data_IF_011577176192
#
_entry.id   IF_011577176192
#
_cell.length_a   1.000
_cell.length_b   1.000
_cell.length_c   1.000
_cell.angle_alpha   90.00
_cell.angle_beta   90.00
_cell.angle_gamma   90.00
#
_symmetry.space_group_name_H-M   'P 1'
#
loop_
_entity.id
_entity.type
_entity.pdbx_description
1 polymer ?
#
# COMPACT_ATOMS: atom_id res chain seq x y z
N UNK A 1 -45.07 -34.13 -6.34
CA UNK A 1 -44.38 -32.65 -6.52
C UNK A 1 -44.19 -31.76 -6.31
N UNK A 2 -44.10 -30.55 -5.91
CA UNK A 2 -44.31 -29.10 -4.72
C UNK A 2 -43.19 -28.33 -5.68
N UNK A 3 -43.17 -27.17 -5.73
CA UNK A 3 -41.88 -26.19 -6.06
C UNK A 3 -42.38 -24.89 -5.45
N UNK A 4 -41.59 -24.51 -4.90
CA UNK A 4 -41.60 -22.81 -5.08
C UNK A 4 -41.69 -22.34 -3.45
N UNK A 5 -41.30 -21.46 -3.32
CA UNK A 5 -39.87 -20.33 -3.57
C UNK A 5 -38.99 -19.88 -2.55
N UNK A 6 -38.13 -19.64 -2.37
CA UNK A 6 -36.88 -18.71 -1.06
C UNK A 6 -37.58 -17.43 -1.45
N UNK A 7 -37.29 -16.83 -0.44
CA UNK A 7 -37.89 -15.14 -0.11
C UNK A 7 -36.96 -15.15 1.32
N UNK A 8 -35.44 -14.56 0.46
CA UNK A 8 -34.58 -13.60 1.66
C UNK A 8 -35.14 -12.20 2.02
N UNK A 9 -35.61 -11.61 2.90
CA UNK A 9 -35.24 -9.90 2.80
C UNK A 9 -34.20 -9.43 3.44
N UNK A 10 -33.36 -9.26 2.20
CA UNK A 10 -32.47 -8.26 2.15
C UNK A 10 -33.01 -6.99 2.68
N UNK A 11 -32.80 -6.52 3.69
CA UNK A 11 -32.93 -5.24 4.12
C UNK A 11 -31.87 -4.28 3.64
N UNK A 12 -31.44 -3.74 3.09
CA UNK A 12 -29.90 -2.88 2.82
C UNK A 12 -30.89 -1.23 3.11
N UNK A 13 -30.60 -1.02 4.20
CA UNK A 13 -30.46 0.88 4.32
C UNK A 13 -29.64 1.29 4.56
N UNK A 14 -29.09 2.01 3.34
CA UNK A 14 -27.85 3.07 3.22
C UNK A 14 -28.84 4.09 3.53
N UNK A 15 -28.54 5.41 4.57
CA UNK A 15 -28.69 6.43 4.95
C UNK A 15 -27.31 7.01 5.73
N UNK A 16 -26.33 6.52 4.45
CA UNK A 16 -25.28 8.21 4.61
C UNK A 16 -25.44 9.24 4.00
N UNK A 17 -25.62 10.12 5.05
CA UNK A 17 -26.67 11.47 4.59
C UNK A 17 -26.18 12.47 5.95
N UNK A 18 -24.84 13.15 5.43
CA UNK A 18 -24.39 14.38 6.63
C UNK A 18 -24.83 15.08 7.55
N UNK A 19 -24.89 15.05 8.83
CA UNK A 19 -25.11 15.46 9.60
C UNK A 19 -23.86 16.59 10.38
N UNK A 20 -23.24 17.12 8.98
CA UNK A 20 -22.18 18.19 9.64
C UNK A 20 -22.71 19.45 9.99
N UNK A 21 -22.87 19.42 11.35
CA UNK A 21 -22.69 21.07 11.62
C UNK A 21 -23.69 22.51 11.10
N UNK A 22 -24.77 22.02 11.58
CA UNK A 22 -25.69 24.11 11.52
C UNK A 22 -26.16 23.69 12.60
N UNK A 23 -25.07 24.48 13.89
CA UNK A 23 -25.55 25.42 15.13
C UNK A 23 -24.46 26.11 15.73
N UNK A 24 -24.18 27.29 16.35
CA UNK A 24 -23.82 27.80 16.66
C UNK A 24 -22.02 27.29 17.30
N UNK A 25 -21.16 27.62 17.42
CA UNK A 25 -19.80 27.06 17.76
C UNK A 25 -19.71 27.51 19.08
N UNK A 26 -20.44 27.59 20.24
CA UNK A 26 -20.33 27.73 22.14
C UNK A 26 -18.94 27.22 22.18
N UNK A 27 -18.20 27.91 22.32
CA UNK A 27 -17.09 27.40 22.73
C UNK A 27 -16.17 26.91 23.96
N UNK A 28 -17.01 25.65 24.74
CA UNK A 28 -17.28 25.36 25.70
C UNK A 28 -17.59 23.81 25.65
N UNK A 29 -18.39 23.13 24.43
CA UNK A 29 -18.43 22.03 25.01
C UNK A 29 -17.58 20.95 24.85
N UNK A 30 -17.46 20.34 26.10
CA UNK A 30 -16.73 18.95 26.49
C UNK A 30 -17.47 18.40 25.48
N UNK A 31 -16.78 17.74 24.46
CA UNK A 31 -17.36 16.57 23.94
C UNK A 31 -17.37 15.11 24.49
N UNK A 32 -18.75 14.97 25.06
CA UNK A 32 -19.14 14.16 25.55
C UNK A 32 -19.74 12.37 24.32
N UNK A 33 -18.62 12.23 23.69
CA UNK A 33 -18.69 10.93 23.26
C UNK A 33 -19.11 9.76 23.82
N UNK A 34 -20.17 9.19 24.35
CA UNK A 34 -20.69 8.06 24.74
C UNK A 34 -20.56 6.81 24.22
N UNK A 35 -20.00 6.18 23.88
CA UNK A 35 -19.73 4.67 23.04
C UNK A 35 -21.10 3.95 23.40
N UNK A 36 -21.65 3.69 22.31
CA UNK A 36 -22.91 2.94 21.97
C UNK A 36 -22.64 1.70 22.42
N UNK A 37 -21.43 1.25 22.02
CA UNK A 37 -21.12 -0.26 22.42
C UNK A 37 -20.34 -0.61 23.32
N UNK A 38 -20.47 -1.47 24.76
CA UNK A 38 -19.73 -2.13 25.78
C UNK A 38 -18.00 -2.44 24.88
N UNK A 39 -16.96 -2.69 26.10
CA UNK A 39 -16.03 -2.71 25.87
C UNK A 39 -15.85 -4.16 25.49
N UNK A 40 -16.24 -5.30 25.60
CA UNK A 40 -16.75 -6.68 25.06
C UNK A 40 -17.25 -6.63 23.97
N UNK A 41 -17.73 -5.84 23.01
CA UNK A 41 -18.14 -5.67 22.03
C UNK A 41 -17.21 -5.05 21.03
N UNK A 42 -16.77 -3.74 21.49
CA UNK A 42 -15.30 -3.38 20.61
C UNK A 42 -14.33 -3.92 20.52
N UNK A 43 -14.30 -5.05 21.23
CA UNK A 43 -13.15 -5.94 21.29
C UNK A 43 -13.58 -7.10 20.20
N UNK A 44 -14.60 -7.52 20.56
CA UNK A 44 -15.44 -8.50 19.19
C UNK A 44 -15.26 -8.03 17.46
N UNK A 45 -15.40 -6.98 17.82
CA UNK A 45 -14.77 -6.29 16.17
C UNK A 45 -14.11 -6.01 15.81
N UNK A 46 -13.02 -5.61 17.00
CA UNK A 46 -11.63 -5.04 16.80
C UNK A 46 -10.69 -6.63 15.97
N UNK A 47 -10.79 -7.65 16.45
CA UNK A 47 -10.01 -8.77 16.22
C UNK A 47 -10.39 -9.38 14.94
N UNK A 48 -11.49 -9.52 14.32
CA UNK A 48 -11.39 -9.77 13.31
C UNK A 48 -11.13 -9.05 12.00
N UNK A 49 -11.22 -7.56 12.26
CA UNK A 49 -10.84 -6.33 11.50
C UNK A 49 -9.83 -6.01 11.34
N UNK A 50 -8.78 -6.37 12.50
CA UNK A 50 -7.07 -6.13 12.72
C UNK A 50 -7.00 -7.51 11.79
N UNK A 51 -7.48 -8.91 12.08
CA UNK A 51 -6.74 -10.19 11.39
C UNK A 51 -7.46 -9.70 9.51
N UNK A 52 -8.11 -9.00 9.34
CA UNK A 52 -8.67 -8.46 7.73
C UNK A 52 -7.65 -7.37 7.25
N UNK A 53 -6.85 -7.17 8.02
CA UNK A 53 -6.27 -5.36 7.58
C UNK A 53 -6.76 -4.49 7.78
N UNK A 54 -7.98 -4.42 8.05
CA UNK A 54 -9.01 -3.20 7.27
C UNK A 54 -9.42 -1.98 8.33
N UNK A 55 -8.01 -1.86 9.56
CA UNK A 55 -8.13 -0.60 10.26
C UNK A 55 -6.52 -0.10 9.80
N UNK A 56 -7.05 1.32 9.47
CA UNK A 56 -6.14 2.39 8.92
C UNK A 56 -5.00 2.21 10.80
N UNK A 57 -3.76 2.57 9.39
CA UNK A 57 -2.74 2.79 10.80
C UNK A 57 -2.02 4.29 10.58
N UNK A 58 -1.84 5.11 11.05
CA UNK A 58 -1.97 6.28 10.97
C UNK A 58 -2.23 6.56 9.33
N UNK A 59 -1.41 7.79 8.61
CA UNK A 59 -2.01 8.32 7.29
C UNK A 59 -2.18 6.61 6.08
N UNK A 60 -2.16 5.36 6.46
CA UNK A 60 -1.71 4.53 5.58
C UNK A 60 -3.45 3.38 6.03
N UNK A 61 -4.67 3.82 4.97
CA UNK A 61 -5.23 3.28 5.10
C UNK A 61 -4.85 1.95 4.20
N UNK A 62 -5.44 0.84 4.80
CA UNK A 62 -5.44 -0.36 3.90
C UNK A 62 -5.41 -0.66 2.74
N UNK A 63 -6.73 0.13 1.91
CA UNK A 63 -6.90 0.14 0.74
C UNK A 63 -6.54 1.38 -0.03
N UNK A 64 -5.64 1.77 0.59
CA UNK A 64 -4.35 3.06 0.18
C UNK A 64 -2.89 1.83 0.08
N UNK A 65 -2.39 0.92 0.42
CA UNK A 65 -2.01 0.31 0.94
C UNK A 65 -1.70 -1.31 -0.57
N UNK A 66 -3.14 -1.47 -0.54
CA UNK A 66 -3.49 -2.32 -1.94
C UNK A 66 -3.38 -1.73 -3.11
N UNK A 67 -3.88 -0.48 -3.03
CA UNK A 67 -3.78 0.31 -4.45
C UNK A 67 -2.99 0.56 -4.90
N UNK A 68 -1.51 0.76 -4.38
CA UNK A 68 -0.34 1.37 -4.74
C UNK A 68 0.71 -0.15 -4.69
N UNK A 69 0.41 -1.36 -4.58
CA UNK A 69 1.50 -2.57 -4.90
C UNK A 69 1.51 -2.15 -6.71
N UNK A 70 2.42 -0.72 -7.09
CA UNK A 70 3.08 -0.57 -8.57
C UNK A 70 4.28 -1.84 -8.57
N UNK A 71 4.03 -2.95 -8.87
CA UNK A 71 4.69 -3.81 -9.37
C UNK A 71 5.47 -3.68 -10.87
N UNK A 72 6.71 -3.52 -10.14
CA UNK A 72 7.97 -2.68 -10.21
C UNK A 72 7.95 -4.10 -11.58
N UNK A 73 8.08 -3.58 -13.28
CA UNK A 73 8.44 -4.60 -14.21
C UNK A 73 10.08 -4.81 -13.81
N UNK A 74 11.35 -4.11 -13.02
CA UNK A 74 12.53 -4.39 -12.95
C UNK A 74 12.39 -5.66 -12.24
N UNK A 75 13.39 -6.86 -12.40
CA UNK A 75 13.55 -8.06 -11.62
C UNK A 75 14.43 -7.39 -10.54
N UNK A 76 14.58 -8.13 -9.30
CA UNK A 76 15.57 -7.95 -8.39
C UNK A 76 16.89 -7.33 -8.31
N UNK A 77 17.50 -8.29 -9.31
CA UNK A 77 19.02 -7.82 -9.80
C UNK A 77 19.31 -6.25 -10.48
N UNK A 78 18.42 -6.45 -11.35
CA UNK A 78 18.15 -4.96 -11.94
C UNK A 78 18.35 -4.06 -11.08
N UNK A 79 17.37 -3.96 -10.35
CA UNK A 79 17.44 -2.69 -9.31
C UNK A 79 18.16 -2.59 -8.41
N UNK A 80 18.83 -4.17 -8.00
CA UNK A 80 20.13 -3.69 -7.11
C UNK A 80 21.05 -3.00 -8.02
N UNK A 81 21.28 -3.07 -9.23
CA UNK A 81 22.33 -2.41 -9.83
C UNK A 81 22.01 -0.93 -10.02
N UNK A 82 21.01 -0.35 -10.20
CA UNK A 82 20.28 0.82 -10.32
C UNK A 82 21.21 1.43 -9.49
N UNK A 83 20.23 0.70 -8.28
CA UNK A 83 20.49 1.58 -6.86
C UNK A 83 22.28 1.71 -6.12
N UNK A 84 22.52 0.58 -6.60
CA UNK A 84 24.03 0.75 -6.44
C UNK A 84 24.86 1.59 -7.28
N UNK A 85 24.73 1.78 -8.26
CA UNK A 85 25.30 3.16 -9.51
C UNK A 85 24.81 4.21 -8.60
N UNK A 86 23.19 4.36 -8.47
CA UNK A 86 23.04 5.58 -8.19
C UNK A 86 23.72 6.40 -6.76
N UNK A 87 24.04 5.05 -5.80
CA UNK A 87 25.03 5.56 -4.76
C UNK A 87 26.15 5.66 -5.06
N UNK A 88 26.97 4.94 -5.96
CA UNK A 88 27.91 5.37 -6.59
C UNK A 88 28.53 6.56 -6.72
N UNK A 89 27.20 7.23 -7.54
CA UNK A 89 26.97 8.82 -8.08
C UNK A 89 26.54 9.96 -7.03
N UNK A 90 26.34 9.32 -5.80
CA UNK A 90 25.66 10.34 -4.94
C UNK A 90 23.97 10.99 -5.04
N UNK A 91 23.08 9.99 -5.62
CA UNK A 91 22.35 10.20 -6.12
C UNK A 91 21.15 9.71 -5.44
N UNK A 92 21.38 9.21 -4.16
CA UNK A 92 20.42 8.72 -3.34
C UNK A 92 20.02 9.69 -2.47
N UNK A 93 18.89 10.32 -2.31
CA UNK A 93 18.19 11.03 -1.49
C UNK A 93 18.77 10.83 0.23
N UNK A 94 19.63 12.16 1.17
CA UNK A 94 19.82 11.92 2.37
C UNK A 94 18.61 12.82 2.91
N UNK A 95 18.11 12.50 3.56
CA UNK A 95 17.42 14.04 4.77
C UNK A 95 16.42 14.70 3.22
N UNK A 96 16.79 15.62 3.68
CA UNK A 96 16.17 16.94 2.70
C UNK A 96 16.51 16.81 1.29
N UNK A 97 17.52 16.42 0.97
CA UNK A 97 18.30 16.34 0.10
C UNK A 97 17.95 15.63 -1.41
N UNK A 98 17.41 16.51 -1.91
CA UNK A 98 16.65 15.10 -2.94
C UNK A 98 18.22 15.97 -4.33
N UNK A 99 19.01 14.71 -4.71
CA UNK A 99 19.73 15.39 -5.84
C UNK A 99 18.93 14.44 -6.84
N UNK A 100 19.36 15.61 -7.75
CA UNK A 100 18.71 15.45 -9.50
C UNK A 100 19.67 14.88 -10.43
N UNK A 101 19.06 13.96 -11.09
CA UNK A 101 20.32 13.11 -11.57
C UNK A 101 20.54 13.96 -13.19
N UNK A 102 21.47 14.30 -13.53
CA UNK A 102 21.90 14.49 -15.27
C UNK A 102 21.53 13.68 -15.67
N UNK A 103 21.26 13.92 -17.61
CA UNK A 103 20.88 13.09 -18.15
C UNK A 103 21.61 11.77 -18.28
N UNK A 104 22.79 12.08 -18.48
CA UNK A 104 24.40 11.36 -18.71
C UNK A 104 24.29 10.15 -17.17
N UNK A 105 24.21 10.72 -16.24
CA UNK A 105 23.86 9.93 -14.90
C UNK A 105 22.57 8.85 -14.97
N UNK A 106 21.70 9.39 -15.64
CA UNK A 106 20.18 8.43 -15.59
C UNK A 106 20.46 7.63 -16.53
N UNK A 107 21.01 7.81 -17.60
CA UNK A 107 21.65 6.64 -18.49
C UNK A 107 22.63 5.75 -17.72
N UNK A 108 24.08 6.55 -17.05
CA UNK A 108 24.55 5.10 -16.15
C UNK A 108 24.18 3.86 -15.66
N UNK A 109 22.83 5.03 -15.05
CA UNK A 109 21.93 3.71 -13.65
C UNK A 109 21.43 2.93 -14.25
N UNK A 110 20.93 3.04 -15.39
CA UNK A 110 19.90 2.24 -16.88
C UNK A 110 20.77 1.13 -17.22
N UNK A 111 21.91 1.35 -17.72
CA UNK A 111 23.04 0.79 -18.50
C UNK A 111 23.21 -0.14 -17.40
N UNK A 112 24.04 0.00 -16.35
CA UNK A 112 24.09 -0.55 -15.18
C UNK A 112 23.04 -1.61 -14.52
N UNK A 113 21.74 -1.39 -14.77
CA UNK A 113 20.23 -2.50 -14.58
C UNK A 113 20.95 -3.48 -15.71
N UNK A 114 20.79 -2.95 -16.93
CA UNK A 114 20.80 -4.16 -18.19
C UNK A 114 21.76 -4.80 -18.16
N UNK A 115 22.84 -4.24 -18.00
CA UNK A 115 24.09 -5.19 -17.47
C UNK A 115 24.01 -6.30 -16.44
N UNK A 116 23.75 -6.14 -15.26
CA UNK A 116 23.13 -7.22 -14.40
C UNK A 116 22.31 -8.28 -15.28
N UNK A 117 20.92 -8.04 -15.73
CA UNK A 117 19.86 -8.41 -16.36
C UNK A 117 21.09 -9.06 -17.01
N UNK A 118 21.60 -9.00 -18.02
CA UNK A 118 22.31 -9.79 -19.21
C UNK A 118 23.70 -10.84 -18.44
N UNK A 119 23.88 -10.60 -17.37
CA UNK A 119 24.89 -11.28 -16.43
C UNK A 119 24.19 -12.36 -15.80
N UNK A 120 23.00 -12.26 -14.89
CA UNK A 120 22.06 -13.04 -15.11
C UNK A 120 21.54 -14.07 -15.82
N UNK A 121 20.93 -13.62 -16.99
CA UNK A 121 20.94 -15.00 -18.06
C UNK A 121 21.80 -15.56 -18.52
N UNK A 122 23.12 -14.93 -18.64
CA UNK A 122 24.98 -16.17 -18.88
C UNK A 122 24.56 -16.61 -17.92
N UNK A 123 25.07 -16.31 -16.88
CA UNK A 123 24.80 -17.49 -15.52
C UNK A 123 24.15 -18.78 -15.78
N UNK A 124 22.37 -18.34 -15.62
CA UNK A 124 21.27 -18.98 -15.72
C UNK A 124 21.84 -20.49 -17.22
N UNK A 125 21.98 -19.80 -17.89
CA UNK A 125 22.26 -20.51 -19.00
C UNK A 125 23.21 -21.59 -19.06
N UNK A 126 24.59 -20.94 -18.26
CA UNK A 126 25.95 -21.89 -18.15
C UNK A 126 25.22 -23.15 -17.17
N UNK A 127 24.67 -22.44 -15.97
CA UNK A 127 24.04 -23.86 -14.80
C UNK A 127 23.18 -25.13 -15.78
N UNK A 128 22.49 -24.20 -17.12
CA UNK A 128 21.78 -25.28 -17.73
C UNK A 128 22.80 -26.77 -18.07
N UNK A 129 23.64 -26.16 -18.97
CA UNK A 129 24.50 -26.95 -19.60
C UNK A 129 25.50 -28.01 -19.01
N UNK A 130 25.66 -27.65 -17.46
CA UNK A 130 26.16 -28.02 -16.51
C UNK A 130 25.19 -29.69 -16.25
N UNK A 131 24.30 -29.52 -16.02
CA UNK A 131 23.18 -30.92 -15.45
C UNK A 131 22.73 -31.62 -17.26
#
# INVERSE_FOLDING_TARGET
>A
MKTARIALPLAIALTAGAAFAEGPIEGNEVFNFQSQLTRAEVQAQVAPAYKADVIARGEASPAQAQATVVASGLSRAQVQAEAAEAYRLGLVAQGEILPVPTAAQAEQIRIAGQNAVTSQSAASASQVRAN
#
